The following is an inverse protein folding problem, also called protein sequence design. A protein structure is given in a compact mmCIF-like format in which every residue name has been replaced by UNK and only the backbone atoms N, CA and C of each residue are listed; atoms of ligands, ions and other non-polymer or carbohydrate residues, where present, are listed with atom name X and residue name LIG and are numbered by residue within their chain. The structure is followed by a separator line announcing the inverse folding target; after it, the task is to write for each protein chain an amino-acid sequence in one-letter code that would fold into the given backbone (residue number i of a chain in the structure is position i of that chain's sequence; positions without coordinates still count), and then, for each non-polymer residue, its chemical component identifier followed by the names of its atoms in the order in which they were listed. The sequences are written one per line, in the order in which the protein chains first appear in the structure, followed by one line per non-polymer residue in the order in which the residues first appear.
data_IF_084685523617
#
_entry.id   IF_084685523617
#
_cell.length_a   1.000
_cell.length_b   1.000
_cell.length_c   1.000
_cell.angle_alpha   90.00
_cell.angle_beta   90.00
_cell.angle_gamma   90.00
#
_symmetry.space_group_name_H-M   'P 1'
#
loop_
_entity.id
_entity.type
_entity.pdbx_description
1 polymer ?
#
# COMPACT_ATOMS: atom_id res chain seq x y z
N UNK A 1 -30.69 -6.44 -6.99
CA UNK A 1 -29.56 -5.93 -5.67
C UNK A 1 -30.61 -6.56 -4.87
N UNK A 2 -29.29 -7.23 -3.34
CA UNK A 2 -29.99 -7.27 -2.37
C UNK A 2 -30.76 -6.21 -1.83
N UNK A 3 -32.01 -6.62 -0.99
CA UNK A 3 -32.95 -5.36 -0.38
C UNK A 3 -32.80 -5.58 0.99
N UNK A 4 -32.44 -4.50 1.70
CA UNK A 4 -32.53 -4.82 3.54
C UNK A 4 -34.20 -4.72 3.64
N UNK A 5 -34.49 -5.55 4.22
CA UNK A 5 -35.62 -5.81 4.93
C UNK A 5 -35.79 -4.74 6.54
N UNK A 6 -34.76 -5.70 7.16
CA UNK A 6 -34.49 -5.07 8.97
C UNK A 6 -33.39 -4.38 8.83
N UNK A 7 -32.79 -3.66 10.14
CA UNK A 7 -31.58 -3.34 10.32
C UNK A 7 -31.59 -4.25 11.77
N UNK A 8 -30.98 -5.23 12.31
CA UNK A 8 -30.84 -5.57 13.32
C UNK A 8 -29.60 -5.49 14.19
N UNK A 9 -29.78 -4.94 15.15
CA UNK A 9 -28.03 -4.38 16.08
C UNK A 9 -27.80 -6.01 16.55
N UNK A 10 -26.73 -6.33 16.70
CA UNK A 10 -26.13 -7.41 17.47
C UNK A 10 -25.16 -6.91 18.21
N UNK A 11 -24.46 -5.98 18.17
CA UNK A 11 -22.90 -5.23 19.22
C UNK A 11 -22.53 -3.91 18.65
N UNK A 12 -22.58 -3.40 19.91
CA UNK A 12 -22.07 -2.12 19.27
C UNK A 12 -20.53 -1.70 20.60
N UNK A 13 -19.35 -0.92 20.02
CA UNK A 13 -18.44 -0.84 21.46
C UNK A 13 -17.77 0.72 20.51
N UNK A 14 -17.12 1.01 21.31
CA UNK A 14 -16.39 2.28 20.74
C UNK A 14 -15.30 1.78 19.31
N UNK A 15 -15.29 0.83 19.11
CA UNK A 15 -14.71 0.41 17.44
C UNK A 15 -15.01 0.08 16.77
N UNK A 16 -16.68 -0.62 16.63
CA UNK A 16 -17.31 -1.14 15.62
C UNK A 16 -19.28 -1.50 16.21
N UNK A 17 -19.85 -1.00 15.22
CA UNK A 17 -21.15 -1.62 15.14
C UNK A 17 -21.72 -2.82 14.22
N UNK A 18 -22.32 -3.99 14.78
CA UNK A 18 -22.51 -4.86 13.88
C UNK A 18 -24.07 -5.18 13.99
N UNK A 19 -23.94 -5.57 12.89
CA UNK A 19 -25.71 -5.72 12.50
C UNK A 19 -26.05 -7.08 11.88
N UNK A 20 -26.74 -7.68 12.13
CA UNK A 20 -27.51 -8.82 11.15
C UNK A 20 -28.68 -8.76 10.72
N UNK A 21 -28.61 -7.69 9.28
CA UNK A 21 -29.79 -7.57 8.39
C UNK A 21 -30.60 -8.76 7.99
N UNK A 22 -31.70 -8.65 8.60
CA UNK A 22 -32.69 -8.99 7.66
C UNK A 22 -32.64 -8.63 5.78
N UNK A 23 -32.43 -9.35 4.99
CA UNK A 23 -32.57 -9.04 3.69
C UNK A 23 -33.47 -10.02 2.52
N UNK A 24 -33.71 -9.25 1.85
CA UNK A 24 -34.20 -10.28 0.36
C UNK A 24 -33.53 -9.95 -0.62
N UNK A 25 -32.70 -11.71 -1.28
CA UNK A 25 -31.68 -11.96 -2.13
C UNK A 25 -32.78 -11.85 -3.32
N UNK A 26 -31.93 -11.46 -4.78
CA UNK A 26 -31.98 -12.39 -6.01
C UNK A 26 -33.09 -13.35 -5.97
N UNK A 27 -34.39 -13.16 -6.35
CA UNK A 27 -35.53 -14.11 -6.79
C UNK A 27 -36.25 -14.07 -5.66
N UNK A 28 -36.13 -13.21 -4.35
CA UNK A 28 -37.19 -13.01 -3.33
C UNK A 28 -36.72 -13.94 -1.90
N UNK A 29 -35.53 -14.58 -2.11
CA UNK A 29 -35.18 -15.90 -1.80
C UNK A 29 -34.64 -14.62 0.03
N UNK A 30 -35.25 -14.93 0.69
CA UNK A 30 -35.07 -14.33 2.00
C UNK A 30 -33.93 -14.56 3.37
N UNK A 31 -33.34 -14.09 3.86
CA UNK A 31 -32.19 -14.54 4.52
C UNK A 31 -31.76 -13.54 5.75
N UNK A 32 -30.26 -13.22 5.60
CA UNK A 32 -29.71 -12.54 6.73
C UNK A 32 -28.24 -12.18 6.36
N UNK A 33 -28.18 -10.94 6.52
CA UNK A 33 -26.86 -10.44 5.87
C UNK A 33 -26.03 -9.39 7.04
N UNK A 34 -24.65 -10.34 7.66
CA UNK A 34 -23.60 -9.46 8.76
C UNK A 34 -23.43 -8.22 7.71
N UNK A 35 -23.25 -7.46 8.68
CA UNK A 35 -22.47 -6.04 8.66
C UNK A 35 -22.25 -5.32 9.48
N UNK A 36 -20.54 -4.51 9.47
CA UNK A 36 -19.69 -4.08 10.39
C UNK A 36 -19.39 -2.50 10.04
N UNK A 37 -19.60 -1.98 11.12
CA UNK A 37 -19.24 -0.40 10.69
C UNK A 37 -18.25 -0.09 11.62
N UNK A 38 -16.76 0.10 10.88
CA UNK A 38 -16.03 0.59 11.73
C UNK A 38 -16.31 1.90 12.56
N UNK A 39 -15.50 2.36 13.61
CA UNK A 39 -15.44 3.65 14.43
C UNK A 39 -14.55 4.27 14.51
N UNK A 40 -13.78 5.32 13.53
CA UNK A 40 -14.74 6.02 12.32
C UNK A 40 -14.41 4.77 11.19
N UNK A 41 -15.40 5.27 10.29
CA UNK A 41 -15.37 4.29 9.06
C UNK A 41 -15.04 4.80 7.69
N UNK A 42 -14.42 6.11 7.97
CA UNK A 42 -13.58 6.91 6.62
C UNK A 42 -12.48 6.47 7.42
N UNK A 43 -11.26 6.13 6.63
CA UNK A 43 -9.98 6.17 6.90
C UNK A 43 -8.94 6.45 5.81
N UNK A 44 -7.99 7.27 6.35
CA UNK A 44 -6.77 6.94 5.43
C UNK A 44 -6.21 6.88 4.92
N UNK A 45 -5.03 6.52 3.97
CA UNK A 45 -3.50 5.76 4.28
C UNK A 45 -2.79 6.43 3.18
N UNK A 46 -1.06 7.02 3.64
CA UNK A 46 -0.25 7.71 3.21
C UNK A 46 1.19 7.26 2.87
N UNK A 47 1.07 7.15 1.11
CA UNK A 47 1.88 6.68 0.87
C UNK A 47 3.35 7.67 0.67
N UNK A 48 4.31 7.64 2.18
CA UNK A 48 5.04 8.92 1.99
C UNK A 48 6.68 8.35 1.23
N UNK A 49 6.73 9.66 0.25
CA UNK A 49 8.14 9.53 -0.36
C UNK A 49 8.44 10.15 0.29
N UNK A 50 10.27 10.57 0.07
CA UNK A 50 11.23 11.30 0.96
C UNK A 50 11.57 12.01 -0.58
N UNK A 51 12.44 12.71 0.03
CA UNK A 51 12.96 13.49 -1.15
C UNK A 51 14.44 12.56 -1.81
N UNK A 52 14.88 11.69 -1.20
CA UNK A 52 15.77 10.91 -2.16
C UNK A 52 14.94 9.61 -2.89
N UNK A 53 13.62 9.85 -2.36
CA UNK A 53 12.88 8.80 -3.66
C UNK A 53 12.78 7.29 -2.93
N UNK A 54 13.26 7.24 -1.58
CA UNK A 54 12.57 6.17 -0.70
C UNK A 54 11.08 6.38 -0.04
N UNK A 55 10.75 5.46 0.26
CA UNK A 55 9.23 5.65 1.01
C UNK A 55 9.40 4.90 2.63
N UNK A 56 8.82 5.32 3.17
CA UNK A 56 8.90 5.34 4.41
C UNK A 56 7.58 4.51 4.86
N UNK A 57 7.85 2.99 5.53
CA UNK A 57 7.15 2.22 5.96
C UNK A 57 7.00 2.20 7.75
N UNK A 58 5.87 1.83 8.55
CA UNK A 58 6.16 1.69 9.90
C UNK A 58 5.94 0.29 9.96
N UNK A 59 6.52 -0.64 11.12
CA UNK A 59 5.95 -1.75 11.77
C UNK A 59 4.99 -1.53 12.83
N UNK A 60 3.39 -1.94 12.82
CA UNK A 60 2.96 -1.94 13.57
C UNK A 60 2.54 -3.58 14.51
N UNK A 61 2.06 -3.45 15.85
CA UNK A 61 1.53 -5.09 16.31
C UNK A 61 0.44 -5.27 16.40
N UNK A 62 -0.01 -5.87 15.20
CA UNK A 62 -1.84 -6.04 15.49
C UNK A 62 -2.19 -7.08 16.09
N UNK A 63 -2.69 -6.55 16.89
CA UNK A 63 -3.39 -7.66 18.29
C UNK A 63 -4.12 -9.06 17.59
N UNK A 64 -5.08 -8.85 16.83
CA UNK A 64 -6.18 -9.52 16.25
C UNK A 64 -5.10 -10.74 15.67
N UNK A 65 -3.73 -10.25 14.35
CA UNK A 65 -3.12 -11.22 13.99
C UNK A 65 -2.06 -11.91 15.24
N UNK A 66 -1.64 -10.87 16.37
CA UNK A 66 -0.92 -11.52 17.47
C UNK A 66 0.87 -11.03 16.72
N UNK A 67 1.38 -10.58 15.99
CA UNK A 67 1.93 -10.49 15.13
C UNK A 67 2.69 -8.95 14.60
N UNK A 68 3.44 -8.21 14.62
CA UNK A 68 3.85 -6.95 13.94
C UNK A 68 3.73 -7.18 12.28
N UNK A 69 3.31 -6.02 12.11
CA UNK A 69 2.80 -5.94 10.60
C UNK A 69 3.56 -4.59 9.83
N UNK A 70 4.38 -4.82 8.72
CA UNK A 70 4.17 -3.60 8.47
C UNK A 70 3.76 -2.95 7.53
N UNK A 71 3.38 -1.59 7.37
CA UNK A 71 2.28 -0.76 6.54
C UNK A 71 2.75 0.38 6.39
N UNK A 72 2.08 1.27 5.41
CA UNK A 72 2.09 2.56 5.16
C UNK A 72 1.30 3.11 6.30
N UNK A 73 1.55 4.21 6.59
CA UNK A 73 1.04 5.05 7.56
C UNK A 73 -0.74 5.20 7.56
N UNK A 74 -1.54 4.90 8.57
CA UNK A 74 -2.87 4.89 7.96
C UNK A 74 -3.48 4.77 8.94
N UNK A 75 -4.56 5.92 9.11
CA UNK A 75 -5.99 5.80 10.63
C UNK A 75 -7.04 6.47 10.03
N UNK A 76 -7.83 6.93 11.47
CA UNK A 76 -9.14 7.09 11.09
C UNK A 76 -9.39 8.35 10.78
N UNK A 77 -10.55 8.67 9.83
CA UNK A 77 -10.97 10.46 9.59
C UNK A 77 -11.56 10.71 10.80
N UNK A 78 -11.17 11.62 11.51
CA UNK A 78 -12.20 11.92 12.68
C UNK A 78 -12.92 12.79 12.46
N UNK A 79 -14.32 13.17 13.03
CA UNK A 79 -15.61 13.72 12.43
C UNK A 79 -15.52 15.19 11.97
N UNK A 80 -16.18 15.27 10.98
CA UNK A 80 -15.85 16.54 10.20
C UNK A 80 -14.11 16.63 9.23
N UNK A 81 -12.82 16.32 10.01
CA UNK A 81 -11.84 16.82 9.32
C UNK A 81 -12.05 16.29 7.82
N UNK A 82 -11.32 17.43 6.98
CA UNK A 82 -10.99 17.19 6.23
C UNK A 82 -9.74 16.03 5.62
N UNK A 83 -9.99 15.14 4.37
CA UNK A 83 -9.50 13.72 4.28
C UNK A 83 -7.54 14.19 3.88
N UNK A 84 -7.37 15.29 3.42
CA UNK A 84 -5.95 15.68 3.34
C UNK A 84 -5.34 15.92 5.04
N UNK A 85 -6.58 16.55 6.13
CA UNK A 85 -6.24 17.02 7.15
C UNK A 85 -5.51 15.75 8.11
N UNK A 86 -6.40 14.54 8.10
CA UNK A 86 -6.37 13.46 8.60
C UNK A 86 -5.10 12.72 7.92
N UNK A 87 -4.73 12.49 6.36
CA UNK A 87 -3.78 12.26 5.98
C UNK A 87 -2.19 12.59 6.43
N UNK A 88 -2.20 14.28 6.49
CA UNK A 88 -0.91 15.06 7.08
C UNK A 88 -0.77 14.83 8.67
N UNK A 89 -1.98 14.34 9.07
CA UNK A 89 -1.93 14.08 11.19
C UNK A 89 -1.20 12.56 11.08
N UNK A 90 -1.84 11.50 10.52
CA UNK A 90 -1.46 10.19 10.56
C UNK A 90 0.26 10.15 10.23
N UNK A 91 0.18 10.68 9.21
CA UNK A 91 1.87 11.09 8.33
C UNK A 91 2.63 11.54 9.79
N UNK A 92 2.44 12.42 10.38
CA UNK A 92 2.97 13.20 11.10
C UNK A 92 3.00 12.43 12.68
N UNK A 93 1.91 12.00 13.50
CA UNK A 93 1.69 10.72 14.33
C UNK A 93 2.53 10.14 14.39
N UNK A 94 2.91 8.92 13.02
CA UNK A 94 3.15 7.97 12.99
C UNK A 94 4.52 7.72 12.83
N UNK A 95 4.56 8.79 11.66
CA UNK A 95 6.44 8.62 11.54
C UNK A 95 6.79 10.12 11.53
N UNK A 96 6.60 10.66 12.04
CA UNK A 96 7.64 12.33 12.58
C UNK A 96 7.41 12.93 11.52
N UNK A 97 7.24 12.65 10.03
CA UNK A 97 6.89 13.46 8.81
C UNK A 97 6.14 14.79 8.50
N UNK A 98 6.44 15.22 8.00
CA UNK A 98 5.73 16.77 7.12
C UNK A 98 5.92 16.55 5.43
N UNK A 99 5.30 16.59 4.78
CA UNK A 99 5.06 16.22 3.36
C UNK A 99 4.67 17.80 2.59
N UNK A 100 5.71 18.33 1.39
CA UNK A 100 5.53 19.28 0.72
C UNK A 100 3.96 19.32 0.03
N UNK A 101 3.89 18.39 -0.81
CA UNK A 101 2.77 17.75 -1.47
C UNK A 101 1.91 16.49 -1.32
N UNK A 102 0.71 16.89 -0.59
CA UNK A 102 -0.15 15.47 -0.55
C UNK A 102 -1.08 15.42 -1.75
N UNK A 103 -1.21 14.22 -2.53
CA UNK A 103 -1.86 13.64 -4.00
C UNK A 103 -3.00 13.06 -3.55
N UNK A 104 -3.92 13.09 -4.26
CA UNK A 104 -5.29 12.08 -3.60
C UNK A 104 -5.01 10.83 -4.77
N UNK A 105 -4.60 9.80 -4.64
CA UNK A 105 -5.14 8.33 -5.46
C UNK A 105 -5.51 7.69 -6.03
N UNK A 106 -7.20 7.58 -4.77
CA UNK A 106 -8.04 6.80 -5.09
C UNK A 106 -8.68 6.33 -3.92
N UNK A 107 -9.31 5.28 -3.84
CA UNK A 107 -10.16 4.96 -2.59
C UNK A 107 -10.19 3.21 -2.87
N UNK A 108 -9.93 2.75 -2.00
CA UNK A 108 -10.59 1.39 -1.37
C UNK A 108 -11.13 0.90 -0.41
N UNK A 109 -11.67 -0.68 -0.52
CA UNK A 109 -12.49 -0.40 0.28
C UNK A 109 -12.11 -2.39 0.83
N UNK A 110 -11.66 -2.01 2.16
CA UNK A 110 -10.82 -2.98 2.72
C UNK A 110 -11.89 -4.72 2.97
N UNK A 111 -12.93 -4.79 3.32
CA UNK A 111 -13.57 -6.04 2.83
C UNK A 111 -15.25 -5.83 2.57
N UNK A 112 -15.54 -5.34 1.45
CA UNK A 112 -16.98 -4.61 0.99
C UNK A 112 -17.85 -5.72 0.69
N UNK A 113 -17.90 -6.93 1.13
CA UNK A 113 -19.06 -8.01 1.54
C UNK A 113 -19.39 -8.23 3.08
N UNK A 114 -19.07 -7.31 3.82
CA UNK A 114 -19.62 -7.35 5.39
C UNK A 114 -19.08 -6.05 5.85
N UNK A 115 -18.05 -4.81 5.38
CA UNK A 115 -17.32 -3.95 6.04
C UNK A 115 -18.14 -2.48 5.02
N UNK A 116 -18.63 -1.73 6.04
CA UNK A 116 -18.88 -0.52 5.55
C UNK A 116 -17.36 0.53 5.69
N UNK A 117 -16.70 -0.07 5.16
CA UNK A 117 -15.41 0.96 4.94
C UNK A 117 -14.51 1.21 3.96
N UNK A 118 -14.50 2.82 4.19
CA UNK A 118 -13.47 3.64 3.15
C UNK A 118 -12.58 3.42 3.32
N UNK A 119 -11.29 3.46 2.89
CA UNK A 119 -10.39 3.74 3.00
C UNK A 119 -9.42 5.06 1.42
N UNK A 120 -9.50 6.42 2.02
CA UNK A 120 -8.66 7.23 0.76
C UNK A 120 -7.41 6.99 1.13
N UNK A 121 -6.47 7.02 -0.26
CA UNK A 121 -5.39 6.87 -0.50
C UNK A 121 -4.69 8.12 -0.81
N UNK A 122 -3.17 8.36 -0.37
CA UNK A 122 -2.41 9.65 -0.57
C UNK A 122 -1.02 9.11 -0.96
N UNK A 123 -0.80 10.28 -2.01
CA UNK A 123 1.01 9.95 -1.78
C UNK A 123 1.13 11.22 -1.59
N UNK A 124 1.92 11.39 -0.23
CA UNK A 124 2.87 12.64 -0.13
C UNK A 124 4.36 12.69 -0.66
N UNK A 125 4.23 13.81 -0.86
CA UNK A 125 5.22 14.13 -1.88
C UNK A 125 6.72 15.22 -1.48
N UNK A 126 8.25 14.58 -1.31
CA UNK A 126 8.75 15.41 -0.86
C UNK A 126 8.77 15.47 0.93
N UNK A 127 8.59 14.60 1.67
CA UNK A 127 8.70 14.06 3.16
C UNK A 127 9.98 14.54 3.37
N UNK A 128 10.05 15.08 4.73
CA UNK A 128 11.14 15.29 5.14
C UNK A 128 10.80 14.86 6.80
N UNK A 129 12.07 14.96 7.78
CA UNK A 129 11.18 14.95 9.12
C UNK A 129 11.75 15.76 9.58
N UNK A 130 10.03 15.90 10.86
CA UNK A 130 9.78 16.82 11.56
C UNK A 130 10.03 17.56 12.56
N UNK A 131 10.33 18.29 13.16
CA UNK A 131 11.04 18.78 14.54
C UNK A 131 10.16 18.30 15.92
N UNK A 132 8.73 17.05 15.58
CA UNK A 132 8.15 16.68 16.65
C UNK A 132 8.47 14.93 16.33
N UNK A 133 8.87 14.71 17.39
CA UNK A 133 8.96 13.37 17.53
C UNK A 133 7.75 12.64 17.06
N UNK A 134 7.60 11.29 16.77
CA UNK A 134 6.33 10.64 16.59
C UNK A 134 5.99 10.25 17.60
N UNK A 135 4.43 10.25 17.29
CA UNK A 135 3.25 10.13 18.53
C UNK A 135 2.01 9.41 17.98
N UNK A 136 2.33 8.13 18.61
CA UNK A 136 1.25 7.55 18.07
C UNK A 136 0.25 7.51 18.85
N UNK A 137 -0.99 6.96 18.52
CA UNK A 137 -2.47 6.63 19.62
C UNK A 137 -1.89 5.80 20.76
N UNK A 138 -1.81 6.15 21.93
CA UNK A 138 -1.59 5.32 23.40
C UNK A 138 -2.27 3.49 23.21
N UNK A 139 -3.48 3.19 21.44
CA UNK A 139 -3.89 2.40 21.52
C UNK A 139 -3.38 1.65 20.24
N UNK A 140 -2.03 2.10 19.66
CA UNK A 140 -1.40 1.52 18.53
C UNK A 140 -0.01 1.02 19.34
N UNK A 141 0.51 0.32 18.51
CA UNK A 141 2.14 -0.27 19.18
C UNK A 141 2.34 -0.81 18.32
N UNK A 142 2.98 1.50 17.15
CA UNK A 142 3.94 0.99 16.32
C UNK A 142 5.76 1.31 16.85
N UNK A 143 6.71 0.87 16.29
CA UNK A 143 7.66 0.03 16.85
C UNK A 143 8.53 1.40 16.21
N UNK A 144 8.26 1.70 15.35
CA UNK A 144 8.86 3.06 14.31
C UNK A 144 8.54 2.82 12.78
N UNK A 145 9.79 3.96 12.20
CA UNK A 145 9.34 3.97 10.30
C UNK A 145 10.54 3.11 10.15
N UNK A 146 10.81 2.95 8.71
CA UNK A 146 11.68 2.71 7.84
C UNK A 146 11.68 3.06 6.64
N UNK A 147 12.74 3.51 6.03
CA UNK A 147 13.36 4.17 4.95
C UNK A 147 13.30 2.96 3.76
N UNK A 148 12.93 3.02 3.00
CA UNK A 148 13.27 1.42 1.65
C UNK A 148 13.05 1.91 0.96
N UNK A 149 13.94 1.68 -0.05
CA UNK A 149 14.12 1.56 -1.95
C UNK A 149 12.59 0.87 -2.27
N UNK A 150 12.20 1.48 -3.44
CA UNK A 150 10.99 0.77 -3.83
C UNK A 150 11.29 -0.24 -4.11
N UNK A 151 12.38 -1.31 -4.55
CA UNK A 151 12.64 -2.41 -4.69
C UNK A 151 12.38 -3.45 -3.25
N UNK A 152 13.30 -2.64 -2.00
CA UNK A 152 13.31 -3.18 -1.08
C UNK A 152 11.75 -3.27 -0.47
N UNK A 153 10.85 -2.23 -0.63
CA UNK A 153 9.33 -2.26 -0.37
C UNK A 153 9.20 -3.35 -0.95
N UNK A 154 8.82 -3.60 -2.48
CA UNK A 154 8.27 -4.23 -3.60
C UNK A 154 9.18 -5.90 -2.60
N UNK A 155 10.23 -6.43 -2.50
CA UNK A 155 10.93 -7.33 -1.93
C UNK A 155 10.04 -7.65 -0.78
N UNK A 156 9.78 -7.09 -0.14
CA UNK A 156 8.98 -7.28 1.50
C UNK A 156 7.96 -7.99 1.33
N UNK A 157 7.09 -7.00 -0.02
CA UNK A 157 5.95 -7.92 -0.39
C UNK A 157 5.45 -9.53 -1.02
N UNK A 158 6.67 -10.35 -1.19
CA UNK A 158 6.79 -11.55 -1.10
C UNK A 158 8.07 -12.67 -0.26
N UNK A 159 8.07 -11.34 0.58
CA UNK A 159 8.75 -12.37 2.03
C UNK A 159 7.76 -13.21 3.03
N UNK A 160 7.82 -14.74 2.48
CA UNK A 160 6.70 -15.35 3.62
C UNK A 160 6.75 -15.06 5.09
N UNK A 161 7.71 -14.60 5.41
CA UNK A 161 8.08 -14.26 6.99
C UNK A 161 7.72 -12.71 7.15
N UNK A 162 7.24 -12.25 6.19
CA UNK A 162 7.31 -10.68 6.70
C UNK A 162 5.27 -10.46 6.14
N UNK A 163 4.78 -10.35 7.29
CA UNK A 163 3.26 -9.40 7.47
C UNK A 163 3.49 -7.99 6.43
N UNK A 164 2.66 -8.18 5.56
CA UNK A 164 2.28 -6.76 4.83
C UNK A 164 0.84 -6.37 4.76
N UNK A 165 0.38 -5.13 5.18
CA UNK A 165 -1.10 -5.64 5.65
C UNK A 165 -1.73 -5.12 3.39
N UNK A 166 -2.77 -5.83 3.21
CA UNK A 166 -2.95 -5.81 2.24
C UNK A 166 -3.80 -4.27 1.70
N UNK A 167 -4.15 -3.32 2.42
CA UNK A 167 -4.07 -1.73 2.56
C UNK A 167 -3.13 -1.31 1.39
N UNK A 168 -1.97 -1.58 2.26
CA UNK A 168 -0.58 -1.24 2.02
C UNK A 168 0.13 -1.47 1.12
N UNK A 169 -0.13 -2.90 0.29
CA UNK A 169 0.79 -3.54 -0.74
C UNK A 169 -0.86 -2.86 -1.66
N UNK A 170 -2.24 -2.13 -1.52
CA UNK A 170 -3.38 -1.78 -2.86
C UNK A 170 -2.66 -0.59 -2.76
N UNK A 171 -2.59 0.32 -1.85
CA UNK A 171 -1.87 1.45 -2.31
C UNK A 171 -0.75 1.45 -2.45
N UNK A 172 0.55 0.42 -2.77
CA UNK A 172 1.44 0.72 -3.71
C UNK A 172 1.34 0.31 -4.71
N UNK A 173 0.35 -0.32 -5.43
CA UNK A 173 -0.16 -0.61 -6.43
C UNK A 173 -1.26 1.00 -7.18
N UNK A 174 -1.67 1.82 -6.51
CA UNK A 174 -1.69 3.13 -7.09
C UNK A 174 -0.43 4.16 -6.91
N UNK A 175 0.59 3.71 -6.30
CA UNK A 175 1.68 4.94 -6.59
C UNK A 175 2.40 4.09 -7.70
N UNK A 176 2.09 3.40 -7.83
CA UNK A 176 3.13 2.25 -9.07
C UNK A 176 2.23 2.98 -10.35
N UNK A 177 0.71 3.13 -10.47
CA UNK A 177 -0.06 3.40 -11.49
C UNK A 177 0.04 5.15 -11.77
N UNK A 178 -0.39 5.59 -10.77
CA UNK A 178 0.35 7.11 -10.81
C UNK A 178 1.52 7.32 -11.58
N UNK A 179 2.81 6.65 -11.14
CA UNK A 179 3.89 7.12 -11.57
C UNK A 179 4.10 6.60 -12.91
N UNK A 180 3.72 5.49 -13.39
CA UNK A 180 2.92 5.50 -14.88
C UNK A 180 2.41 6.44 -15.40
N UNK A 181 1.65 6.72 -14.93
CA UNK A 181 0.57 7.81 -15.22
C UNK A 181 1.35 9.05 -15.58
N UNK A 182 1.47 9.65 -14.27
CA UNK A 182 1.98 10.62 -14.34
C UNK A 182 3.78 11.20 -15.08
N UNK A 183 4.39 10.24 -15.32
CA UNK A 183 6.15 10.28 -16.26
C UNK A 183 6.21 8.89 -16.75
N UNK A 184 6.49 8.50 -18.28
CA UNK A 184 7.52 8.10 -18.89
C UNK A 184 8.83 8.63 -18.34
N UNK A 185 9.02 8.89 -16.99
CA UNK A 185 10.48 9.38 -16.61
C UNK A 185 11.34 8.07 -16.72
N UNK A 186 12.34 7.93 -16.81
CA UNK A 186 13.73 7.01 -16.67
C UNK A 186 14.01 6.64 -15.06
N UNK A 187 13.97 7.26 -14.61
CA UNK A 187 14.70 7.39 -13.12
C UNK A 187 14.37 6.14 -12.25
N UNK A 188 12.55 6.41 -12.59
CA UNK A 188 11.48 5.25 -11.90
C UNK A 188 11.20 3.80 -12.23
N UNK A 189 11.10 4.35 -13.73
CA UNK A 189 10.81 3.23 -14.45
C UNK A 189 12.01 2.08 -14.48
N UNK A 190 13.44 2.69 -14.32
CA UNK A 190 14.78 1.50 -14.03
C UNK A 190 13.98 1.20 -12.51
N UNK A 191 13.81 2.04 -11.46
CA UNK A 191 14.01 1.07 -10.46
C UNK A 191 12.71 0.28 -10.47
N UNK A 192 11.75 0.41 -11.52
CA UNK A 192 10.24 -0.91 -11.33
C UNK A 192 10.57 -1.89 -12.14
N UNK A 193 11.86 -1.46 -13.47
CA UNK A 193 11.79 -2.77 -14.46
C UNK A 193 12.81 -3.62 -13.61
N UNK A 194 13.53 -2.77 -12.74
CA UNK A 194 14.48 -3.51 -11.71
C UNK A 194 13.91 -4.43 -11.14
N UNK A 195 12.62 -4.38 -10.11
CA UNK A 195 12.07 -4.62 -8.96
C UNK A 195 11.66 -5.98 -10.05
N UNK A 196 10.89 -5.37 -10.39
CA UNK A 196 10.03 -6.63 -11.54
C UNK A 196 11.34 -7.92 -12.67
N UNK A 197 12.26 -7.56 -12.90
CA UNK A 197 13.41 -8.34 -13.45
C UNK A 197 14.28 -8.63 -12.24
N UNK A 198 14.10 -8.26 -11.59
CA UNK A 198 15.21 -8.94 -10.14
C UNK A 198 14.16 -10.27 -9.60
N UNK A 199 12.52 -9.61 -9.46
CA UNK A 199 11.38 -10.74 -8.72
C UNK A 199 11.64 -11.90 -10.04
N UNK A 200 11.63 -12.02 -11.34
CA UNK A 200 11.33 -12.77 -12.50
C UNK A 200 12.43 -13.48 -12.61
N UNK A 201 13.92 -13.29 -12.12
CA UNK A 201 14.77 -13.87 -11.72
C UNK A 201 15.00 -14.55 -10.72
N UNK A 202 14.43 -13.94 -9.95
CA UNK A 202 15.03 -14.89 -8.49
C UNK A 202 13.87 -16.31 -8.40
N UNK A 203 12.77 -16.19 -9.25
CA UNK A 203 11.51 -17.20 -9.49
C UNK A 203 11.83 -17.84 -10.29
N UNK A 204 12.54 -17.73 -11.17
CA UNK A 204 13.11 -18.59 -12.32
C UNK A 204 11.77 -18.14 -13.83
N UNK A 205 11.60 -17.37 -13.36
CA UNK A 205 10.01 -16.71 -14.37
C UNK A 205 10.98 -16.22 -15.23
N UNK A 206 10.62 -17.11 -16.77
CA UNK A 206 11.05 -16.48 -17.85
C UNK A 206 10.45 -15.33 -18.59
N UNK A 207 10.82 -14.01 -18.58
CA UNK A 207 10.45 -12.68 -19.17
C UNK A 207 10.49 -12.78 -20.65
N UNK A 208 10.68 -13.81 -21.09
CA UNK A 208 10.25 -13.60 -22.41
C UNK A 208 8.98 -13.60 -23.10
N UNK A 209 8.64 -12.22 -23.32
CA UNK A 209 7.38 -11.68 -23.66
C UNK A 209 7.60 -10.07 -22.80
N UNK A 210 8.02 -9.48 -22.85
CA UNK A 210 8.38 -8.24 -21.89
C UNK A 210 8.04 -7.60 -23.38
N UNK A 211 6.63 -6.75 -23.45
CA UNK A 211 6.05 -5.93 -24.12
C UNK A 211 7.47 -4.61 -24.58
N UNK A 212 8.19 -4.25 -23.30
CA UNK A 212 9.30 -3.17 -23.22
C UNK A 212 10.41 -3.79 -23.68
N UNK A 213 10.96 -4.85 -24.10
CA UNK A 213 12.29 -5.60 -24.64
C UNK A 213 12.76 -4.42 -25.79
N UNK A 214 11.86 -4.43 -26.90
CA UNK A 214 12.14 -4.19 -27.76
C UNK A 214 11.93 -2.21 -27.77
N UNK A 215 11.87 -1.51 -26.84
CA UNK A 215 12.09 -0.42 -26.25
C UNK A 215 13.15 0.30 -25.57
N UNK A 216 13.86 -0.71 -24.63
CA UNK A 216 14.53 -0.71 -24.23
C UNK A 216 15.88 -1.44 -25.05
N UNK A 217 15.97 -1.96 -25.71
CA UNK A 217 17.39 -2.33 -26.84
C UNK A 217 17.87 -0.77 -26.81
N UNK A 218 17.28 -0.06 -27.68
CA UNK A 218 17.32 1.12 -28.34
C UNK A 218 18.29 2.09 -27.66
N UNK A 219 18.25 2.17 -25.79
CA UNK A 219 18.83 3.04 -25.21
C UNK A 219 20.74 3.23 -25.02
N UNK A 220 21.46 3.65 -25.50
CA UNK A 220 23.25 3.76 -25.18
C UNK A 220 23.08 3.13 -23.63
N UNK A 221 22.23 3.70 -22.83
CA UNK A 221 22.51 3.44 -21.96
C UNK A 221 21.95 1.73 -21.37
N UNK A 222 21.32 0.91 -22.29
CA UNK A 222 20.90 -0.33 -21.66
C UNK A 222 22.26 -1.26 -22.75
N UNK A 223 22.85 -0.70 -23.49
CA UNK A 223 23.67 -1.25 -24.69
C UNK A 223 25.50 -1.40 -23.27
N UNK A 224 25.47 0.26 -22.16
CA UNK A 224 26.51 0.32 -21.22
C UNK A 224 25.62 -1.15 -20.28
N UNK A 225 24.66 -1.07 -19.85
CA UNK A 225 24.17 -2.33 -18.78
C UNK A 225 24.65 -3.88 -19.44
N UNK A 226 24.15 -3.78 -20.38
CA UNK A 226 24.73 -5.60 -21.31
C UNK A 226 26.14 -5.66 -21.15
N UNK A 227 26.80 -4.71 -21.72
CA UNK A 227 28.57 -4.09 -21.64
C UNK A 227 28.97 -4.55 -19.57
N UNK A 228 27.93 -4.24 -18.93
CA UNK A 228 28.79 -4.47 -17.56
C UNK A 228 27.94 -5.09 -16.78
N UNK A 229 26.80 -6.22 -17.14
CA UNK A 229 26.35 -7.30 -17.08
C UNK A 229 27.35 -8.71 -17.52
N UNK A 230 27.40 -8.27 -18.49
CA UNK A 230 28.44 -9.65 -19.16
C UNK A 230 29.81 -9.72 -18.58
N UNK A 231 29.90 -8.30 -18.24
CA UNK A 231 31.39 -8.45 -17.30
C UNK A 231 31.67 -8.95 -16.17
N UNK A 232 30.63 -8.71 -15.12
CA UNK A 232 30.33 -9.07 -13.94
C UNK A 232 29.84 -10.85 -14.22
N UNK A 233 28.48 -11.19 -14.90
CA UNK A 233 28.88 -13.00 -15.22
C UNK A 233 29.96 -13.04 -15.71
N UNK A 234 30.98 -13.35 -15.13
CA UNK A 234 32.34 -14.23 -15.68
C UNK A 234 32.05 -15.70 -15.58
N UNK A 235 31.98 -15.79 -17.00
CA UNK A 235 32.56 -17.24 -17.58
C UNK A 235 31.31 -18.42 -17.12
N UNK A 236 30.13 -18.58 -16.72
CA UNK A 236 29.63 -19.47 -16.52
C UNK A 236 28.32 -19.61 -17.77
N UNK A 237 28.88 -20.67 -18.45
CA UNK A 237 27.99 -21.11 -19.29
C UNK A 237 27.07 -22.28 -18.59
N UNK A 238 25.67 -21.91 -18.69
CA UNK A 238 24.67 -23.06 -18.51
C UNK A 238 23.80 -23.18 -19.53
N UNK A 239 24.27 -23.60 -21.10
CA UNK A 239 23.55 -24.40 -21.54
C UNK A 239 23.30 -25.91 -21.34
N UNK A 240 22.24 -26.37 -20.63
CA UNK A 240 21.93 -27.95 -20.74
C UNK A 240 20.50 -27.43 -19.80
#
# INVERSE_FOLDING_TARGET
MIKRLSENLVFKNQFATVFNDDVEFKNGIKGTHLRVIPNPSNAIIVIPIMSDGTVSMIENYRYALGAPVVEFPQGGVMNSEPLSCAARRELLEETGLECQKLTFAGRLCVSPSVMVSNVSVFIAWGCVESNKEFQNDPLESIVGAKNLSLSEATEMFYDDEVFVDSTSISAFGYLSHYIEESRFDAVMARGYAYAMGYYCAKRGINIHGNPFRNELELSEEYQLWDKGWRSAKGNNNYDD
#
